data_IF_293146400546
#
_entry.id   IF_293146400546
#
_cell.length_a   1.000
_cell.length_b   1.000
_cell.length_c   1.000
_cell.angle_alpha   90.00
_cell.angle_beta   90.00
_cell.angle_gamma   90.00
#
_symmetry.space_group_name_H-M   'P 1'
#
loop_
_entity.id
_entity.type
_entity.pdbx_description
1 polymer ?
#
# COMPACT_ATOMS: atom_id res chain seq x y z
N UNK A 1 12.01 8.12 36.60
CA UNK A 1 12.23 8.62 35.38
C UNK A 1 13.90 9.40 36.15
N UNK A 2 15.05 8.86 35.50
CA UNK A 2 16.17 9.67 36.09
C UNK A 2 16.47 10.95 35.37
N UNK A 3 16.01 12.20 36.31
CA UNK A 3 16.29 13.64 36.18
C UNK A 3 17.83 13.45 36.25
N UNK A 4 18.63 14.53 35.20
CA UNK A 4 20.14 14.77 35.10
C UNK A 4 19.88 16.21 35.68
N UNK A 5 21.58 16.67 36.24
CA UNK A 5 22.14 18.18 36.35
C UNK A 5 22.79 18.39 35.70
N UNK A 6 23.38 19.37 34.62
CA UNK A 6 23.59 19.67 33.97
C UNK A 6 24.68 20.77 34.61
N UNK A 7 25.94 21.24 33.76
CA UNK A 7 26.60 22.63 34.52
C UNK A 7 26.28 23.43 33.26
N UNK A 8 25.83 24.28 33.18
CA UNK A 8 25.56 25.29 32.33
C UNK A 8 27.12 26.07 31.54
N UNK A 9 27.88 25.79 30.44
CA UNK A 9 29.07 26.13 30.30
C UNK A 9 29.49 27.69 30.10
N UNK A 10 28.33 28.44 30.01
CA UNK A 10 28.56 29.81 29.94
C UNK A 10 28.35 30.89 31.48
N UNK A 11 27.44 30.21 32.14
CA UNK A 11 27.43 30.75 33.78
C UNK A 11 27.72 29.61 34.96
N UNK A 12 28.07 28.84 34.70
CA UNK A 12 28.21 27.71 35.21
C UNK A 12 27.11 27.33 36.18
N UNK A 13 25.74 27.42 36.01
CA UNK A 13 24.81 27.22 36.99
C UNK A 13 24.14 25.71 36.43
N UNK A 14 24.37 25.28 37.45
CA UNK A 14 23.42 23.68 37.88
C UNK A 14 22.18 23.76 37.26
N UNK A 15 21.35 23.03 35.97
CA UNK A 15 20.30 23.07 35.24
C UNK A 15 19.87 21.30 35.69
N UNK A 16 18.33 21.45 36.36
CA UNK A 16 18.03 20.14 36.56
C UNK A 16 17.40 20.08 34.96
N UNK A 17 16.68 18.68 34.50
CA UNK A 17 16.41 18.43 33.30
C UNK A 17 16.01 16.74 32.98
N UNK A 18 16.11 16.53 31.87
CA UNK A 18 16.06 15.14 31.51
C UNK A 18 16.72 15.04 29.92
N UNK A 19 17.18 13.73 29.97
CA UNK A 19 17.83 13.43 28.84
C UNK A 19 16.99 13.36 27.50
N UNK A 20 15.84 13.04 27.75
CA UNK A 20 14.78 12.61 27.10
C UNK A 20 13.88 13.83 26.36
N UNK A 21 14.16 15.32 27.30
CA UNK A 21 14.03 16.47 27.27
C UNK A 21 14.58 17.45 27.26
N UNK A 22 14.60 18.49 26.48
CA UNK A 22 15.64 19.61 26.57
C UNK A 22 14.91 20.55 27.06
N UNK A 23 14.16 21.05 27.04
CA UNK A 23 13.06 22.20 27.82
C UNK A 23 13.50 23.05 28.70
N UNK A 24 14.06 22.39 29.66
CA UNK A 24 14.73 23.46 30.55
C UNK A 24 16.03 23.78 30.21
N UNK A 25 16.93 22.91 29.35
CA UNK A 25 18.08 23.66 29.21
C UNK A 25 17.72 25.06 27.89
N UNK A 26 16.95 24.50 27.30
CA UNK A 26 16.53 25.39 25.87
C UNK A 26 16.37 26.93 26.70
N UNK A 27 14.86 26.74 27.45
CA UNK A 27 14.57 27.49 28.59
C UNK A 27 15.64 28.37 29.25
N UNK A 28 16.12 27.61 30.30
CA UNK A 28 18.21 28.37 30.51
C UNK A 28 18.41 29.13 29.39
N UNK A 29 18.98 28.78 28.07
CA UNK A 29 19.99 29.54 27.38
C UNK A 29 19.07 30.70 27.13
N UNK A 30 17.55 30.29 26.65
CA UNK A 30 16.59 31.70 25.97
C UNK A 30 16.68 32.78 26.95
N UNK A 31 16.75 32.52 28.09
CA UNK A 31 16.90 33.29 28.81
C UNK A 31 17.56 34.06 29.97
N UNK A 32 19.02 33.02 30.03
CA UNK A 32 19.96 33.97 30.55
C UNK A 32 21.05 33.88 29.77
N UNK A 33 21.16 33.57 28.24
CA UNK A 33 22.06 33.26 27.00
C UNK A 33 21.53 33.71 26.03
N UNK A 34 20.90 35.08 25.43
CA UNK A 34 20.03 35.12 24.64
C UNK A 34 20.82 35.48 23.36
N UNK A 35 21.54 36.07 22.96
CA UNK A 35 22.94 35.64 21.82
C UNK A 35 23.03 34.54 21.46
N UNK A 36 24.05 33.06 22.59
CA UNK A 36 23.87 32.18 22.46
C UNK A 36 23.19 31.05 22.14
N UNK A 37 21.48 31.34 22.44
CA UNK A 37 20.48 31.15 22.02
C UNK A 37 20.19 31.35 20.23
N UNK A 38 20.42 32.67 20.48
CA UNK A 38 20.23 32.64 18.94
C UNK A 38 21.06 32.09 18.02
N UNK A 39 22.68 32.03 18.15
CA UNK A 39 23.53 31.29 17.25
C UNK A 39 23.15 29.77 17.29
N UNK A 40 22.61 29.09 18.02
CA UNK A 40 22.16 27.84 18.27
C UNK A 40 20.74 27.54 17.88
N UNK A 41 19.80 28.47 17.77
CA UNK A 41 18.54 29.09 16.62
C UNK A 41 19.26 28.91 15.29
N UNK A 42 20.37 29.69 14.77
CA UNK A 42 20.92 29.76 13.06
C UNK A 42 21.05 28.50 12.97
N UNK A 43 21.91 28.41 13.91
CA UNK A 43 22.81 26.43 13.32
C UNK A 43 21.76 25.28 12.88
N UNK A 44 21.03 25.99 14.02
CA UNK A 44 19.47 24.79 14.04
C UNK A 44 18.47 24.65 12.73
N UNK A 45 18.41 25.84 12.33
CA UNK A 45 17.64 25.99 10.88
C UNK A 45 18.41 25.87 9.80
N UNK A 46 19.63 26.25 9.56
CA UNK A 46 21.31 25.60 8.66
C UNK A 46 20.33 24.14 8.38
N UNK A 47 20.97 23.26 9.62
CA UNK A 47 21.13 22.03 9.51
C UNK A 47 19.17 22.00 9.19
N UNK A 48 18.22 22.20 9.26
CA UNK A 48 16.95 21.92 8.88
C UNK A 48 17.09 21.81 7.42
N UNK A 49 17.33 23.38 6.94
CA UNK A 49 17.64 23.62 5.24
C UNK A 49 18.35 22.60 4.53
N UNK A 50 19.85 21.90 5.09
CA UNK A 50 20.01 21.02 4.79
C UNK A 50 19.28 19.65 4.72
N UNK A 51 19.13 19.18 5.86
CA UNK A 51 17.93 17.96 5.63
C UNK A 51 16.67 18.30 4.58
N UNK A 52 15.93 19.33 4.67
CA UNK A 52 14.94 19.62 3.76
C UNK A 52 14.91 19.17 2.26
N UNK A 53 16.03 20.01 1.54
CA UNK A 53 17.03 19.21 0.26
C UNK A 53 17.35 17.58 0.42
N UNK A 54 17.40 17.23 0.91
CA UNK A 54 17.75 15.85 1.30
C UNK A 54 16.18 15.08 1.03
N UNK A 55 15.22 15.75 1.71
CA UNK A 55 14.00 15.10 1.69
C UNK A 55 12.88 15.49 0.29
N UNK A 56 13.24 16.58 -0.21
CA UNK A 56 12.78 17.04 -1.56
C UNK A 56 13.30 15.79 -2.89
N UNK A 57 14.43 15.36 -3.21
CA UNK A 57 15.01 14.58 -3.96
C UNK A 57 14.23 12.97 -3.40
N UNK A 58 14.19 13.04 -2.65
CA UNK A 58 13.28 11.13 -2.20
C UNK A 58 11.84 11.49 -2.12
N UNK A 59 11.22 12.32 -2.16
CA UNK A 59 9.70 13.06 -2.64
C UNK A 59 9.35 12.67 -4.02
N UNK A 60 10.59 13.33 -4.97
CA UNK A 60 10.22 13.36 -6.08
C UNK A 60 10.37 11.81 -6.63
N UNK A 61 11.51 11.24 -6.02
CA UNK A 61 11.75 9.91 -6.72
C UNK A 61 10.72 8.85 -6.23
N UNK A 62 9.87 9.18 -4.81
CA UNK A 62 8.85 8.44 -4.71
C UNK A 62 7.52 8.52 -5.83
N UNK A 63 7.62 9.73 -6.03
CA UNK A 63 6.48 10.22 -7.12
C UNK A 63 6.37 9.73 -8.47
N UNK A 64 8.05 9.91 -8.79
CA UNK A 64 8.19 9.35 -9.92
C UNK A 64 7.73 7.34 -9.93
N UNK A 65 8.22 6.82 -8.89
CA UNK A 65 8.14 5.76 -9.03
C UNK A 65 6.62 5.26 -9.00
N UNK A 66 6.03 5.92 -8.33
CA UNK A 66 4.50 5.46 -8.02
C UNK A 66 4.21 6.15 -9.43
N UNK A 67 4.04 6.98 -10.23
CA UNK A 67 3.51 7.56 -10.98
C UNK A 67 3.74 6.74 -12.56
N UNK A 68 5.25 5.85 -12.41
CA UNK A 68 5.16 4.81 -13.32
C UNK A 68 5.29 3.30 -12.96
N UNK A 69 4.64 3.60 -11.79
CA UNK A 69 4.48 1.94 -11.09
C UNK A 69 5.69 1.24 -11.25
N UNK A 70 7.09 1.56 -11.16
CA UNK A 70 7.96 1.30 -11.15
C UNK A 70 8.50 0.10 -10.18
N UNK A 71 8.97 -0.28 -9.92
CA UNK A 71 9.72 -1.08 -8.71
C UNK A 71 10.95 -0.56 -7.77
N UNK A 72 10.88 -0.35 -6.94
CA UNK A 72 11.76 0.29 -6.02
C UNK A 72 13.11 -0.22 -5.99
N UNK A 73 13.68 -1.33 -6.73
CA UNK A 73 15.22 -2.06 -7.14
C UNK A 73 15.30 -0.60 -8.07
N UNK A 74 14.59 0.18 -9.11
CA UNK A 74 14.88 1.07 -10.46
C UNK A 74 16.14 1.96 -9.98
N UNK A 75 16.31 2.35 -8.77
CA UNK A 75 16.98 3.27 -7.72
C UNK A 75 18.06 3.12 -7.90
N UNK A 76 18.68 2.02 -7.81
CA UNK A 76 20.06 1.06 -7.03
C UNK A 76 20.08 0.66 -8.48
N UNK A 77 19.40 0.92 -9.91
CA UNK A 77 20.23 0.50 -11.10
C UNK A 77 21.09 1.50 -11.75
N UNK A 78 22.52 1.18 -11.94
CA UNK A 78 23.35 1.44 -12.90
C UNK A 78 23.07 2.77 -13.60
N UNK A 79 22.52 2.47 -14.70
CA UNK A 79 21.52 3.41 -15.48
C UNK A 79 20.75 4.39 -14.62
N UNK A 80 19.92 4.12 -13.82
CA UNK A 80 19.07 4.88 -13.29
C UNK A 80 19.75 6.19 -12.65
N UNK A 81 21.27 6.05 -12.18
CA UNK A 81 22.26 6.18 -11.31
C UNK A 81 22.97 7.25 -11.97
N UNK A 82 23.04 7.09 -13.28
CA UNK A 82 23.71 7.97 -14.34
C UNK A 82 22.74 9.15 -14.68
N UNK A 83 21.05 9.06 -14.36
CA UNK A 83 20.60 9.75 -15.09
C UNK A 83 20.46 10.55 -13.76
N UNK A 84 21.28 10.89 -12.59
CA UNK A 84 21.27 11.68 -11.79
C UNK A 84 23.03 12.21 -11.23
N UNK A 85 23.79 12.39 -11.88
CA UNK A 85 25.12 12.66 -11.50
C UNK A 85 25.38 13.33 -10.57
N UNK A 86 26.36 13.06 -9.33
CA UNK A 86 26.90 14.36 -8.37
C UNK A 86 25.51 13.94 -7.39
N UNK A 87 24.33 13.24 -7.66
CA UNK A 87 23.42 13.40 -6.26
C UNK A 87 23.52 12.50 -5.69
N UNK A 88 23.24 12.35 -4.21
CA UNK A 88 23.60 11.20 -3.43
C UNK A 88 21.72 10.22 -3.66
N UNK A 89 21.77 9.43 -4.02
CA UNK A 89 20.22 8.65 -4.30
C UNK A 89 19.57 8.24 -2.96
N UNK A 90 18.92 8.56 -2.53
CA UNK A 90 18.14 7.98 -1.58
C UNK A 90 17.95 6.11 -1.25
N UNK A 91 18.50 5.36 -0.24
CA UNK A 91 18.31 4.35 -0.24
C UNK A 91 16.64 3.59 -0.66
N UNK A 92 16.93 2.45 -0.78
CA UNK A 92 15.49 1.83 -1.05
C UNK A 92 14.76 1.73 0.42
N UNK A 93 15.44 1.13 1.80
CA UNK A 93 14.65 2.04 2.97
C UNK A 93 13.83 2.56 3.11
N UNK A 94 14.68 3.93 3.09
CA UNK A 94 14.28 5.28 2.72
C UNK A 94 13.13 5.72 2.40
N UNK A 95 13.02 5.31 0.64
CA UNK A 95 11.71 5.24 0.02
C UNK A 95 10.95 4.39 0.51
N UNK A 96 11.05 3.09 0.97
CA UNK A 96 10.17 2.29 1.49
C UNK A 96 9.76 3.10 2.63
N UNK A 97 10.56 3.91 3.56
CA UNK A 97 9.56 4.24 4.83
C UNK A 97 9.11 5.71 4.25
N UNK A 98 9.14 6.61 3.02
CA UNK A 98 8.86 7.66 2.94
C UNK A 98 7.51 6.73 2.57
N UNK A 99 7.39 5.59 1.51
CA UNK A 99 6.03 5.49 0.98
C UNK A 99 5.44 5.00 1.99
N UNK A 100 5.76 4.15 3.11
CA UNK A 100 5.28 3.90 4.15
C UNK A 100 4.36 5.31 5.12
N UNK A 101 4.95 5.99 5.20
CA UNK A 101 4.96 7.16 5.65
C UNK A 101 3.68 7.71 4.84
N UNK A 102 4.20 8.30 3.87
CA UNK A 102 2.67 8.31 2.70
C UNK A 102 1.54 8.13 2.82
N UNK A 103 1.71 6.40 2.36
CA UNK A 103 0.51 5.66 2.53
C UNK A 103 -0.44 5.79 4.16
N UNK A 104 0.84 5.97 5.18
CA UNK A 104 0.26 5.99 6.25
C UNK A 104 -0.75 7.16 6.49
N UNK A 105 -0.62 8.12 5.84
CA UNK A 105 -1.30 9.76 5.76
C UNK A 105 -2.49 9.38 5.05
N UNK A 106 -2.78 8.49 3.69
CA UNK A 106 -3.69 7.95 3.10
C UNK A 106 -4.66 7.22 3.89
N UNK A 107 -3.74 5.87 4.59
CA UNK A 107 -4.26 5.43 5.70
C UNK A 107 -5.26 5.65 7.17
N UNK A 108 -3.99 7.04 7.55
CA UNK A 108 -4.60 7.69 8.51
C UNK A 108 -5.86 8.63 8.08
N UNK A 109 -6.08 9.44 7.34
CA UNK A 109 -7.35 9.63 6.39
C UNK A 109 -8.62 8.56 6.76
N UNK A 110 -8.61 7.30 6.21
CA UNK A 110 -9.40 6.30 6.06
C UNK A 110 -9.41 5.54 7.78
N UNK A 111 -8.18 5.97 8.61
CA UNK A 111 -8.29 5.52 10.10
C UNK A 111 -8.65 6.36 10.61
N UNK A 112 -8.83 7.71 10.65
CA UNK A 112 -9.69 8.62 11.15
C UNK A 112 -11.13 8.29 11.14
N UNK A 113 -11.32 8.03 9.80
CA UNK A 113 -13.39 7.61 9.98
C UNK A 113 -13.22 5.89 10.70
N UNK A 114 -11.84 5.44 10.74
CA UNK A 114 -11.68 3.97 11.67
C UNK A 114 -11.29 4.14 13.10
N UNK A 115 -10.59 5.65 13.51
CA UNK A 115 -10.37 5.64 14.71
C UNK A 115 -11.23 5.92 15.64
N UNK A 116 -12.57 5.85 15.27
CA UNK A 116 -13.63 6.34 16.11
C UNK A 116 -13.97 4.17 16.58
N UNK A 117 -13.11 3.40 15.76
CA UNK A 117 -13.97 2.13 16.08
C UNK A 117 -12.57 1.40 16.94
N UNK A 118 -13.17 0.81 17.40
CA UNK A 118 -12.78 0.03 18.79
C UNK A 118 -11.34 -1.16 17.98
N UNK A 119 -11.20 -1.15 16.43
CA UNK A 119 -10.71 -1.80 16.44
C UNK A 119 -9.33 -1.42 16.62
N UNK A 120 -8.71 -0.36 16.03
CA UNK A 120 -7.35 0.29 16.27
C UNK A 120 -6.49 0.43 17.60
N UNK A 121 -7.49 0.19 18.93
CA UNK A 121 -7.42 -0.05 20.17
C UNK A 121 -6.85 -1.26 20.55
N UNK A 122 -8.15 -2.34 19.99
CA UNK A 122 -7.11 -3.95 20.07
C UNK A 122 -6.16 -4.03 19.28
N UNK A 123 -5.79 -3.58 18.20
CA UNK A 123 -4.52 -3.91 17.23
C UNK A 123 -3.21 -3.02 17.92
N UNK A 124 -3.05 -2.39 18.64
CA UNK A 124 -1.86 -1.46 19.52
C UNK A 124 -1.75 -2.62 20.63
N UNK A 125 -2.81 -2.90 21.25
CA UNK A 125 -3.06 -3.95 22.53
C UNK A 125 -2.51 -5.41 22.14
N UNK A 126 -2.50 -6.07 20.84
CA UNK A 126 -1.63 -7.17 20.26
C UNK A 126 -0.34 -7.06 20.64
N UNK A 127 0.26 -6.36 20.49
CA UNK A 127 1.63 -5.75 20.88
C UNK A 127 1.83 -5.84 22.44
N UNK A 128 1.54 -6.03 23.01
CA UNK A 128 1.50 -6.09 24.66
C UNK A 128 1.95 -7.57 25.08
N UNK A 129 2.63 -8.20 25.64
CA UNK A 129 2.11 -9.93 26.71
C UNK A 129 0.95 -10.10 26.96
N UNK A 130 0.87 -9.12 28.33
CA UNK A 130 -0.70 -9.46 28.96
C UNK A 130 -1.43 -9.50 28.12
N UNK A 131 -1.64 -8.52 27.00
CA UNK A 131 -3.20 -8.87 26.58
C UNK A 131 -3.19 -9.25 25.45
N UNK A 132 -1.86 -9.78 24.61
CA UNK A 132 -2.00 -11.15 23.65
C UNK A 132 -2.54 -12.27 24.35
N UNK A 133 -2.37 -12.52 25.89
CA UNK A 133 -2.36 -13.77 26.76
C UNK A 133 -4.17 -13.58 26.47
N UNK A 134 -4.42 -12.44 27.07
CA UNK A 134 -5.92 -12.71 27.16
C UNK A 134 -6.76 -12.84 25.74
N UNK A 135 -6.13 -11.79 24.26
CA UNK A 135 -6.85 -12.55 23.46
C UNK A 135 -6.41 -14.19 23.33
N UNK A 136 -5.52 -14.60 23.24
CA UNK A 136 -5.22 -16.33 22.83
C UNK A 136 -6.86 -16.99 23.74
N UNK A 137 -6.78 -16.46 25.33
CA UNK A 137 -7.39 -17.15 25.92
C UNK A 137 -9.00 -16.44 25.44
N UNK A 138 -9.34 -15.71 24.97
CA UNK A 138 -10.78 -15.17 24.45
C UNK A 138 -10.89 -15.92 23.31
N UNK A 139 -10.47 -15.55 22.16
CA UNK A 139 -10.14 -15.50 20.71
C UNK A 139 -9.95 -16.94 20.60
N UNK A 140 -9.38 -17.48 21.69
CA UNK A 140 -8.29 -19.32 21.17
C UNK A 140 -8.02 -19.16 19.65
N UNK A 141 -7.49 -17.83 19.32
CA UNK A 141 -6.81 -17.66 18.34
C UNK A 141 -5.41 -16.36 18.47
N UNK A 142 -5.11 -15.81 17.30
CA UNK A 142 -4.05 -14.84 17.55
C UNK A 142 -4.75 -13.71 16.16
N UNK A 143 -5.06 -12.47 16.37
CA UNK A 143 -5.38 -11.23 15.37
C UNK A 143 -4.33 -10.68 14.40
N UNK A 144 -4.94 -10.54 13.48
CA UNK A 144 -3.82 -10.04 12.62
C UNK A 144 -3.81 -8.94 12.62
N UNK A 145 -2.79 -8.07 12.74
CA UNK A 145 -2.63 -6.09 12.84
C UNK A 145 -2.17 -6.18 11.30
N UNK A 146 -2.70 -5.18 11.00
CA UNK A 146 -2.60 -3.87 9.95
C UNK A 146 -1.35 -3.39 9.45
N UNK A 147 -1.07 -3.96 8.47
CA UNK A 147 0.16 -3.58 7.76
C UNK A 147 0.34 -2.76 6.64
N UNK A 148 1.26 -1.59 7.01
CA UNK A 148 0.90 -0.47 5.99
C UNK A 148 1.95 -0.76 4.69
N UNK A 149 2.81 -1.81 4.32
CA UNK A 149 3.21 -2.43 3.39
C UNK A 149 2.66 -3.56 2.52
N UNK A 150 1.17 -3.99 3.29
CA UNK A 150 0.89 -5.29 2.58
C UNK A 150 -0.51 -4.56 2.08
N UNK A 151 -0.89 -4.25 0.79
CA UNK A 151 -1.93 -3.71 0.48
C UNK A 151 -3.76 -4.09 0.61
N UNK A 152 -3.79 -5.21 1.04
CA UNK A 152 -4.89 -6.19 1.69
C UNK A 152 -5.31 -6.33 2.99
N UNK A 153 -3.71 -5.59 3.79
CA UNK A 153 -3.58 -6.75 4.94
C UNK A 153 -4.95 -5.44 6.01
N UNK A 154 -5.14 -4.27 5.56
CA UNK A 154 -6.11 -4.03 6.51
C UNK A 154 -7.41 -4.97 6.53
N UNK A 155 -7.72 -5.24 5.39
CA UNK A 155 -9.06 -6.20 5.16
C UNK A 155 -8.60 -7.64 5.78
N UNK A 156 -7.54 -8.07 5.89
CA UNK A 156 -7.06 -8.95 6.51
C UNK A 156 -7.78 -9.57 7.90
N UNK A 157 -7.08 -8.13 9.09
CA UNK A 157 -7.18 -7.67 9.64
C UNK A 157 -8.51 -7.27 10.40
N UNK A 158 -9.00 -6.65 9.72
CA UNK A 158 -11.06 -6.44 10.01
C UNK A 158 -11.58 -7.50 10.26
N UNK A 159 -11.24 -8.60 8.35
CA UNK A 159 -12.02 -9.63 8.25
C UNK A 159 -11.85 -10.96 9.38
N UNK A 160 -10.47 -11.25 10.03
CA UNK A 160 -9.96 -11.73 10.82
C UNK A 160 -10.58 -11.38 12.63
N UNK A 161 -10.75 -10.17 12.70
CA UNK A 161 -11.96 -9.46 13.95
C UNK A 161 -13.17 -9.79 13.51
N UNK A 162 -13.33 -9.56 12.80
CA UNK A 162 -15.22 -10.04 12.52
C UNK A 162 -15.75 -11.59 12.57
N UNK A 163 -14.65 -12.39 12.47
CA UNK A 163 -14.32 -13.98 12.47
C UNK A 163 -15.03 -13.99 14.00
N UNK A 164 -14.34 -13.27 14.60
CA UNK A 164 -15.04 -13.45 16.72
C UNK A 164 -15.50 -12.22 16.65
N UNK A 165 -16.37 -12.05 16.01
CA UNK A 165 -17.60 -10.87 16.09
C UNK A 165 -18.60 -11.12 17.48
N UNK A 166 -18.50 -12.12 18.32
CA UNK A 166 -19.67 -12.76 18.94
C UNK A 166 -19.13 -13.15 20.48
N UNK A 167 -17.61 -12.67 20.13
CA UNK A 167 -16.19 -12.78 20.94
C UNK A 167 -16.20 -11.20 21.81
N UNK A 168 -16.46 -9.99 20.56
CA UNK A 168 -16.16 -8.82 20.77
C UNK A 168 -16.20 -7.93 22.09
N UNK A 169 -17.53 -8.60 22.66
CA UNK A 169 -18.04 -7.53 23.86
C UNK A 169 -17.04 -8.33 25.23
N UNK A 170 -16.45 -9.30 25.29
CA UNK A 170 -16.12 -10.06 26.16
C UNK A 170 -14.40 -9.44 25.69
N UNK A 171 -13.84 -9.49 24.76
CA UNK A 171 -12.70 -9.34 24.22
C UNK A 171 -12.67 -7.90 24.90
N UNK A 172 -13.23 -6.60 24.45
CA UNK A 172 -13.40 -5.14 24.63
C UNK A 172 -13.21 -5.40 26.13
N UNK A 173 -14.08 -6.07 27.23
CA UNK A 173 -13.90 -5.81 28.49
C UNK A 173 -12.98 -6.18 29.30
N UNK A 174 -12.40 -6.75 28.89
CA UNK A 174 -10.77 -7.87 29.47
C UNK A 174 -9.36 -7.25 29.00
N UNK A 175 -9.78 -6.24 28.00
CA UNK A 175 -8.50 -5.94 27.34
C UNK A 175 -8.72 -4.28 28.04
N UNK A 176 -9.91 -4.01 28.73
CA UNK A 176 -10.19 -2.01 29.10
C UNK A 176 -10.44 -1.68 27.58
N UNK A 177 -11.02 -2.11 26.40
CA UNK A 177 -11.63 -1.26 25.68
C UNK A 177 -13.22 -0.88 25.25
N UNK A 178 -13.64 -0.03 24.84
CA UNK A 178 -15.33 0.42 24.94
C UNK A 178 -15.36 -1.00 23.98
N UNK A 179 -16.71 -1.31 24.00
CA UNK A 179 -17.31 -2.40 23.22
C UNK A 179 -18.11 -1.52 21.91
N UNK A 180 -17.77 -2.27 20.59
CA UNK A 180 -18.13 -2.43 19.53
C UNK A 180 -20.17 -1.77 19.81
N UNK A 181 -20.06 0.21 19.13
CA UNK A 181 -22.15 -0.50 18.88
C UNK A 181 -22.51 -1.19 17.20
N UNK A 182 -23.55 -1.61 17.66
CA UNK A 182 -23.90 -2.37 16.70
C UNK A 182 -23.75 -1.37 15.16
N UNK A 183 -23.55 -0.17 14.89
CA UNK A 183 -23.59 0.54 13.74
C UNK A 183 -22.32 0.87 13.32
N UNK A 184 -21.01 -0.06 14.43
CA UNK A 184 -19.79 0.08 14.13
C UNK A 184 -19.42 -1.43 13.40
N UNK A 185 -20.50 -2.39 13.90
CA UNK A 185 -19.92 -3.60 13.22
C UNK A 185 -21.03 -3.61 12.04
N UNK A 186 -21.58 -3.32 11.59
CA UNK A 186 -22.39 -2.88 10.48
C UNK A 186 -21.41 -2.24 9.75
N UNK A 187 -21.14 -1.01 9.93
CA UNK A 187 -19.97 -0.61 8.73
C UNK A 187 -18.61 -1.54 8.44
N UNK A 188 -18.39 -2.14 9.77
CA UNK A 188 -17.27 -3.19 9.17
C UNK A 188 -17.45 -4.18 7.92
N UNK A 189 -18.60 -4.63 8.39
CA UNK A 189 -19.29 -5.79 7.89
C UNK A 189 -18.98 -5.01 6.47
N UNK A 190 -19.86 -4.01 6.44
CA UNK A 190 -20.20 -3.13 4.79
C UNK A 190 -18.77 -2.97 3.74
N UNK A 191 -17.56 -2.85 5.16
CA UNK A 191 -16.33 -2.69 4.75
C UNK A 191 -15.58 -3.61 3.52
N UNK A 192 -16.26 -4.98 4.91
CA UNK A 192 -15.28 -6.23 3.92
C UNK A 192 -16.33 -6.54 2.55
N UNK A 193 -17.49 -6.30 2.39
CA UNK A 193 -18.01 -6.39 1.19
C UNK A 193 -17.91 -5.66 0.22
N UNK A 194 -17.18 -4.23 0.54
CA UNK A 194 -16.82 -3.12 -0.90
C UNK A 194 -15.25 -3.60 -0.97
N UNK A 195 -14.54 -3.74 0.29
CA UNK A 195 -13.09 -3.96 0.09
C UNK A 195 -12.76 -5.52 -0.49
N UNK A 196 -13.95 -6.41 -0.44
CA UNK A 196 -13.42 -8.08 -0.93
C UNK A 196 -13.08 -8.29 -2.14
N UNK A 197 -13.55 -7.34 -3.13
CA UNK A 197 -13.25 -7.36 -4.91
C UNK A 197 -11.86 -7.45 -5.16
N UNK A 198 -11.43 -6.11 -4.50
CA UNK A 198 -9.62 -5.82 -4.77
C UNK A 198 -9.28 -6.80 -3.65
N UNK A 199 -8.96 -7.08 -2.84
CA UNK A 199 -8.61 -8.40 -2.01
C UNK A 199 -8.01 -9.20 -2.30
N UNK A 200 -9.44 -10.13 -3.15
CA UNK A 200 -9.39 -11.05 -3.80
C UNK A 200 -8.68 -11.12 -4.69
N UNK A 201 -9.08 -10.28 -5.48
CA UNK A 201 -8.02 -9.48 -6.79
C UNK A 201 -6.42 -10.02 -6.68
N UNK A 202 -6.40 -9.13 -5.47
CA UNK A 202 -5.15 -9.04 -5.25
C UNK A 202 -3.91 -10.31 -5.07
N UNK A 203 -5.33 -10.92 -3.65
CA UNK A 203 -4.46 -11.93 -3.56
C UNK A 203 -4.20 -13.01 -4.38
N UNK A 204 -4.70 -13.01 -5.34
CA UNK A 204 -5.54 -14.09 -7.19
C UNK A 204 -4.11 -13.67 -7.59
N UNK A 205 -3.69 -12.66 -8.01
CA UNK A 205 -2.63 -11.89 -8.52
C UNK A 205 -1.11 -12.20 -8.02
N UNK A 206 -1.30 -12.02 -6.85
CA UNK A 206 0.16 -12.31 -5.82
C UNK A 206 0.31 -13.87 -5.46
N UNK A 207 -0.57 -15.01 -6.02
CA UNK A 207 -0.54 -16.35 -6.26
C UNK A 207 0.46 -16.63 -6.79
N UNK A 208 1.65 -17.67 -6.51
CA UNK A 208 2.98 -18.21 -6.99
C UNK A 208 2.06 -18.67 -8.91
N UNK A 209 0.88 -19.47 -8.37
CA UNK A 209 0.63 -20.25 -9.66
C UNK A 209 -0.20 -19.23 -10.57
N UNK A 210 -0.65 -17.75 -10.27
CA UNK A 210 -1.75 -16.85 -11.03
C UNK A 210 -0.78 -15.61 -11.23
N UNK A 211 0.75 -15.63 -10.75
CA UNK A 211 1.50 -14.53 -11.26
C UNK A 211 2.52 -14.24 -12.62
N UNK A 212 1.39 -14.50 -13.73
CA UNK A 212 1.55 -14.72 -14.35
C UNK A 212 0.63 -13.33 -15.58
N UNK A 213 0.91 -12.28 -16.54
CA UNK A 213 0.39 -11.14 -17.24
C UNK A 213 -1.24 -11.70 -17.76
N UNK A 214 -0.96 -13.05 -18.13
CA UNK A 214 -2.58 -12.87 -18.85
C UNK A 214 -3.58 -12.59 -17.68
N UNK A 215 -3.28 -12.86 -16.45
CA UNK A 215 -4.10 -13.57 -15.23
C UNK A 215 -4.98 -11.77 -15.21
N UNK A 216 -4.07 -10.87 -15.43
CA UNK A 216 -4.24 -9.54 -14.94
C UNK A 216 -5.44 -8.83 -15.97
N UNK A 217 -5.78 -8.64 -16.58
CA UNK A 217 -7.13 -7.97 -17.64
C UNK A 217 -7.91 -8.68 -17.14
N UNK A 218 -7.95 -10.27 -16.75
CA UNK A 218 -9.28 -11.24 -16.64
C UNK A 218 -9.93 -10.23 -15.35
N UNK A 219 -8.99 -10.35 -14.24
CA UNK A 219 -8.92 -9.99 -13.19
C UNK A 219 -9.24 -8.40 -12.54
N UNK A 220 -8.84 -7.63 -13.69
CA UNK A 220 -9.76 -5.85 -13.74
C UNK A 220 -10.79 -6.17 -13.96
N UNK A 221 -11.43 -6.98 -15.23
CA UNK A 221 -12.98 -6.87 -15.53
C UNK A 221 -13.53 -7.26 -14.59
N UNK A 222 -12.66 -8.58 -13.57
CA UNK A 222 -13.61 -9.18 -12.65
C UNK A 222 -13.99 -8.37 -11.46
N UNK A 223 -12.65 -7.53 -10.59
CA UNK A 223 -12.85 -6.32 -9.78
C UNK A 223 -13.99 -4.87 -10.42
N UNK A 224 -13.85 -4.58 -11.39
CA UNK A 224 -14.77 -3.71 -11.96
C UNK A 224 -16.14 -4.06 -11.99
N UNK A 225 -16.86 -5.41 -12.31
CA UNK A 225 -17.87 -5.43 -12.29
C UNK A 225 -18.24 -5.92 -11.12
N UNK A 226 -17.47 -6.53 -10.01
CA UNK A 226 -18.12 -6.72 -8.93
C UNK A 226 -18.20 -5.84 -8.31
N UNK A 227 -17.21 -4.43 -8.48
CA UNK A 227 -17.66 -3.19 -7.81
C UNK A 227 -18.77 -2.78 -7.91
N UNK A 228 -19.41 -2.92 -9.38
CA UNK A 228 -20.35 -2.11 -9.92
C UNK A 228 -21.56 -2.77 -9.74
N UNK A 229 -21.68 -3.84 -9.35
CA UNK A 229 -23.20 -4.76 -8.54
C UNK A 229 -22.99 -4.37 -7.49
N UNK A 230 -22.15 -3.57 -6.67
CA UNK A 230 -22.37 -2.72 -5.34
C UNK A 230 -23.53 -1.70 -5.40
N UNK A 231 -23.39 -1.28 -6.63
CA UNK A 231 -24.46 -0.18 -6.80
C UNK A 231 -25.90 -0.57 -6.86
N UNK A 232 -26.32 -1.99 -7.12
CA UNK A 232 -27.99 -2.27 -6.75
C UNK A 232 -27.84 -2.85 -5.64
N UNK A 233 -26.79 -2.80 -4.47
CA UNK A 233 -27.07 -2.66 -3.28
C UNK A 233 -27.30 -1.73 -2.70
N UNK A 234 -27.87 -1.64 -1.79
CA UNK A 234 -28.55 -0.73 -0.18
C UNK A 234 -27.15 -0.83 0.49
N UNK A 235 -26.28 -0.15 0.20
CA UNK A 235 -25.23 0.38 1.11
C UNK A 235 -25.47 1.15 1.65
N UNK A 236 -25.35 0.98 3.33
CA UNK A 236 -25.54 2.21 4.38
C UNK A 236 -24.59 3.31 4.94
N UNK A 237 -23.86 2.67 4.68
CA UNK A 237 -22.12 3.82 4.89
C UNK A 237 -21.48 4.04 3.67
N UNK A 238 -21.06 3.46 2.98
CA UNK A 238 -19.91 3.03 2.21
C UNK A 238 -20.39 3.23 0.68
N UNK A 239 -21.70 3.48 0.12
CA UNK A 239 -21.91 4.25 -0.93
C UNK A 239 -20.70 5.11 -1.79
N UNK A 240 -20.69 5.79 -1.33
CA UNK A 240 -19.67 7.15 -1.59
C UNK A 240 -18.61 6.55 -2.25
N UNK A 241 -17.95 5.79 -1.44
CA UNK A 241 -16.55 4.83 -1.02
C UNK A 241 -16.70 3.89 -2.08
N UNK A 242 -17.51 3.42 -3.06
CA UNK A 242 -17.84 2.37 -3.63
C UNK A 242 -17.78 3.07 -5.11
N UNK A 243 -18.35 4.74 -5.26
CA UNK A 243 -18.17 5.03 -6.38
C UNK A 243 -16.92 5.49 -6.80
N UNK A 244 -16.15 6.24 -5.57
CA UNK A 244 -14.54 6.69 -5.70
C UNK A 244 -13.79 5.33 -6.00
N UNK A 245 -14.15 4.23 -5.39
CA UNK A 245 -13.06 3.34 -5.70
C UNK A 245 -13.17 2.65 -7.08
N UNK A 246 -14.25 2.78 -7.44
CA UNK A 246 -14.38 2.54 -9.11
C UNK A 246 -13.76 3.46 -9.84
N UNK A 247 -14.50 4.99 -9.80
CA UNK A 247 -13.25 5.80 -10.35
C UNK A 247 -11.88 5.98 -10.31
N UNK A 248 -11.59 5.42 -8.98
CA UNK A 248 -9.69 5.14 -8.78
C UNK A 248 -9.49 4.20 -10.09
N UNK A 249 -10.40 3.05 -9.53
CA UNK A 249 -9.63 1.71 -10.56
C UNK A 249 -9.60 2.13 -11.92
N UNK A 250 -10.98 2.85 -12.32
CA UNK A 250 -10.64 2.99 -14.18
C UNK A 250 -9.87 3.97 -14.29
N UNK A 251 -9.31 5.55 -13.73
CA UNK A 251 -8.56 6.49 -14.01
C UNK A 251 -7.05 5.47 -13.99
N UNK A 252 -6.95 4.60 -12.90
CA UNK A 252 -5.82 4.04 -13.00
C UNK A 252 -4.96 2.89 -14.34
N UNK A 253 -6.32 1.82 -14.57
CA UNK A 253 -6.20 1.39 -15.58
C UNK A 253 -6.83 1.42 -16.51
N UNK A 254 -6.98 3.05 -17.11
CA UNK A 254 -7.57 3.46 -18.35
C UNK A 254 -7.38 2.79 -19.78
N UNK A 255 -6.17 2.38 -19.68
CA UNK A 255 -5.50 2.00 -20.79
C UNK A 255 -5.41 0.60 -21.25
N UNK A 256 -6.00 0.04 -19.90
CA UNK A 256 -6.73 -1.18 -20.11
C UNK A 256 -7.91 -1.23 -20.81
N UNK A 257 -8.42 -0.79 -19.97
CA UNK A 257 -10.09 -0.64 -20.11
C UNK A 257 -10.84 -0.18 -21.34
N UNK A 258 -9.65 0.99 -22.22
CA UNK A 258 -9.80 1.40 -23.26
C UNK A 258 -9.36 0.45 -24.51
N UNK A 259 -8.26 -0.26 -24.07
CA UNK A 259 -7.55 -0.68 -25.03
C UNK A 259 -6.50 0.09 -25.73
N UNK A 260 -5.91 1.15 -25.09
CA UNK A 260 -4.74 1.78 -25.73
C UNK A 260 -3.93 0.76 -26.53
N UNK A 261 -3.20 0.94 -27.79
CA UNK A 261 -2.11 0.31 -28.14
C UNK A 261 -1.11 0.16 -27.76
N UNK A 262 -0.65 0.02 -26.50
CA UNK A 262 0.26 -0.06 -24.97
C UNK A 262 -0.27 -1.46 -24.33
N UNK A 263 -1.45 -1.38 -24.13
CA UNK A 263 -1.96 -2.59 -23.41
C UNK A 263 -2.37 -4.20 -23.94
N UNK A 264 -2.48 -4.18 -25.91
CA UNK A 264 -2.81 -5.36 -26.42
C UNK A 264 -1.83 -6.01 -25.87
N UNK A 265 -0.39 -5.84 -25.54
CA UNK A 265 0.02 -7.31 -24.84
C UNK A 265 -0.61 -7.68 -23.79
N UNK A 266 -1.13 -7.01 -23.07
CA UNK A 266 -2.06 -8.07 -21.52
C UNK A 266 -3.18 -8.48 -22.42
N UNK A 267 -3.99 -7.97 -23.52
CA UNK A 267 -5.15 -9.19 -24.15
C UNK A 267 -4.33 -10.33 -24.70
N UNK A 268 -3.61 -10.07 -25.13
CA UNK A 268 -2.97 -11.42 -26.24
C UNK A 268 -2.47 -12.23 -24.93
N UNK A 269 -1.93 -11.72 -23.65
CA UNK A 269 -1.52 -12.61 -22.64
C UNK A 269 -2.73 -13.20 -21.69
N UNK A 270 -3.50 -12.57 -21.60
CA UNK A 270 -5.20 -13.29 -21.40
C UNK A 270 -5.53 -14.23 -22.27
N UNK A 271 -5.58 -14.21 -23.40
CA UNK A 271 -6.41 -14.83 -24.56
C UNK A 271 -5.41 -16.50 -24.87
N UNK A 272 -3.73 -16.14 -24.60
CA UNK A 272 -3.15 -17.88 -24.49
C UNK A 272 -3.58 -18.26 -22.89
N UNK A 273 -3.95 -17.71 -22.39
CA UNK A 273 -4.32 -18.48 -21.31
C UNK A 273 -5.80 -19.50 -21.36
N UNK A 274 -5.51 -20.98 -21.04
CA UNK A 274 -6.70 -21.68 -21.50
C UNK A 274 -7.78 -21.74 -20.69
N UNK A 275 -7.98 -21.62 -19.11
CA UNK A 275 -8.76 -20.91 -18.34
C UNK A 275 -9.97 -19.95 -18.80
N UNK A 276 -9.03 -19.02 -19.15
CA UNK A 276 -9.52 -17.63 -19.20
C UNK A 276 -10.13 -17.79 -21.17
N UNK A 277 -9.41 -17.64 -22.08
CA UNK A 277 -9.22 -17.45 -23.33
C UNK A 277 -10.08 -15.95 -23.61
N UNK A 278 -11.47 -15.89 -24.28
CA UNK A 278 -12.13 -14.75 -24.28
C UNK A 278 -13.25 -14.61 -23.58
N UNK A 279 -13.05 -14.94 -22.02
CA UNK A 279 -14.47 -15.35 -21.20
C UNK A 279 -14.77 -13.57 -21.52
N UNK A 280 -13.47 -12.88 -20.70
CA UNK A 280 -13.15 -11.56 -20.18
C UNK A 280 -13.71 -10.43 -21.05
N UNK A 281 -13.52 -10.78 -22.54
CA UNK A 281 -13.85 -9.57 -23.87
C UNK A 281 -14.85 -9.01 -23.79
N UNK A 282 -16.18 -9.66 -23.68
CA UNK A 282 -17.33 -8.84 -24.06
C UNK A 282 -17.50 -8.09 -23.16
N UNK A 283 -17.35 -8.24 -21.71
CA UNK A 283 -17.62 -6.98 -20.80
C UNK A 283 -16.08 -5.92 -21.02
N UNK A 284 -15.56 -6.23 -21.11
CA UNK A 284 -14.19 -5.09 -21.84
C UNK A 284 -14.69 -4.36 -22.88
N UNK A 285 -14.86 -4.98 -23.62
CA UNK A 285 -15.55 -4.45 -24.87
C UNK A 285 -16.60 -3.33 -24.89
N UNK A 286 -17.77 -3.48 -23.93
CA UNK A 286 -18.96 -2.76 -23.46
C UNK A 286 -18.04 -1.50 -22.57
N UNK A 287 -16.77 -1.14 -22.68
CA UNK A 287 -15.91 0.06 -22.70
C UNK A 287 -15.26 0.37 -23.21
N UNK A 288 -14.55 -0.34 -24.02
CA UNK A 288 -13.78 -0.25 -24.96
C UNK A 288 -14.64 -0.17 -26.52
N UNK A 289 -15.32 1.25 -26.58
CA UNK A 289 -16.31 1.34 -27.84
C UNK A 289 -15.60 1.80 -29.12
N UNK A 290 -14.12 1.44 -28.99
CA UNK A 290 -13.10 1.85 -30.12
C UNK A 290 -12.46 0.83 -31.24
N UNK A 291 -12.96 -0.60 -30.56
CA UNK A 291 -12.26 -1.58 -30.46
C UNK A 291 -13.26 -2.91 -30.39
N UNK A 292 -13.38 -3.50 -31.88
CA UNK A 292 -14.09 -4.47 -32.42
C UNK A 292 -13.30 -6.03 -31.52
N UNK A 293 -14.02 -7.49 -31.58
CA UNK A 293 -13.55 -8.32 -31.37
C UNK A 293 -12.62 -9.10 -33.29
N UNK A 294 -12.94 -8.37 -33.88
CA UNK A 294 -12.51 -8.38 -35.06
C UNK A 294 -10.52 -7.65 -35.25
N UNK A 295 -10.37 -6.85 -34.69
CA UNK A 295 -9.38 -5.99 -34.43
C UNK A 295 -8.45 -7.09 -33.17
N UNK A 296 -9.60 -7.13 -32.59
CA UNK A 296 -8.56 -7.84 -31.23
C UNK A 296 -7.63 -9.38 -32.15
N UNK A 297 -8.98 -10.02 -33.07
CA UNK A 297 -8.62 -11.36 -33.81
C UNK A 297 -7.49 -10.80 -34.76
N UNK A 298 -7.74 -9.65 -35.19
CA UNK A 298 -6.29 -9.42 -36.41
C UNK A 298 -5.09 -9.08 -35.61
N UNK A 299 -4.69 -8.44 -34.06
CA UNK A 299 -3.95 -8.41 -33.71
C UNK A 299 -3.15 -9.71 -33.01
N UNK A 300 -3.87 -10.64 -32.35
CA UNK A 300 -3.64 -11.72 -32.43
C UNK A 300 -2.91 -12.70 -33.28
N UNK A 301 -3.38 -12.54 -34.86
CA UNK A 301 -3.02 -13.25 -35.42
C UNK A 301 -1.50 -12.49 -36.50
N UNK A 302 -2.07 -11.38 -36.13
CA UNK A 302 -0.42 -10.60 -36.40
C UNK A 302 0.97 -10.69 -35.38
N UNK A 303 0.15 -11.06 -33.89
CA UNK A 303 1.13 -11.39 -32.98
C UNK A 303 2.12 -12.93 -33.13
N UNK A 304 0.93 -13.81 -33.50
CA UNK A 304 1.32 -15.17 -34.03
C UNK A 304 2.00 -15.44 -35.37
N UNK A 305 2.20 -14.80 -36.02
CA UNK A 305 2.73 -14.49 -37.46
C UNK A 305 4.91 -14.25 -36.83
N UNK A 306 4.43 -12.87 -36.30
CA UNK A 306 5.76 -12.31 -35.60
C UNK A 306 6.53 -12.87 -34.64
N UNK A 307 5.73 -14.18 -33.85
CA UNK A 307 6.46 -14.77 -33.04
C UNK A 307 7.05 -16.04 -33.94
N UNK A 308 5.86 -16.76 -34.77
CA UNK A 308 6.54 -17.98 -35.74
C UNK A 308 7.95 -17.07 -36.82
N UNK A 309 8.16 -15.87 -37.37
CA UNK A 309 9.20 -15.23 -37.58
C UNK A 309 10.31 -15.33 -36.67
N UNK A 310 10.26 -14.95 -35.26
CA UNK A 310 11.27 -15.16 -34.07
C UNK A 310 11.90 -16.58 -34.11
N UNK A 311 11.06 -17.28 -34.28
CA UNK A 311 11.60 -19.00 -34.05
C UNK A 311 11.76 -19.38 -35.34
N UNK A 312 11.80 -19.14 -36.59
CA UNK A 312 12.56 -19.35 -37.37
C UNK A 312 14.00 -18.99 -37.71
N UNK A 313 13.94 -17.70 -37.16
CA UNK A 313 15.62 -16.55 -37.34
C UNK A 313 16.32 -17.64 -36.10
N UNK A 314 15.78 -18.19 -34.81
CA UNK A 314 16.70 -19.22 -33.92
C UNK A 314 16.87 -20.60 -34.00
N UNK A 315 17.75 -20.91 -35.08
CA UNK A 315 17.42 -22.12 -35.22
C UNK A 315 18.58 -23.09 -33.80
N UNK A 316 17.66 -23.75 -33.23
CA UNK A 316 18.17 -25.16 -31.97
C UNK A 316 17.80 -24.11 -30.59
N UNK A 317 16.39 -24.43 -30.35
CA UNK A 317 16.94 -24.89 -28.46
C UNK A 317 16.05 -26.10 -28.38
N UNK A 318 16.11 -26.99 -28.92
CA UNK A 318 15.26 -28.23 -29.40
C UNK A 318 16.40 -28.84 -28.31
N UNK A 319 17.06 -29.15 -27.43
CA UNK A 319 17.90 -29.82 -27.09
C UNK A 319 18.36 -29.51 -25.41
N UNK A 320 17.66 -29.45 -24.71
CA UNK A 320 17.89 -29.69 -23.36
C UNK A 320 16.27 -30.92 -22.48
N UNK A 321 17.50 -32.08 -22.49
CA UNK A 321 16.85 -33.48 -21.41
C UNK A 321 15.62 -33.28 -21.43
N UNK A 322 15.07 -34.80 -22.13
CA UNK A 322 14.40 -35.78 -22.00
C UNK A 322 15.65 -36.65 -20.51
N UNK A 323 15.20 -35.66 -19.56
CA UNK A 323 16.48 -36.81 -18.30
C UNK A 323 15.23 -36.37 -17.15
N UNK A 324 13.95 -36.85 -16.24
CA UNK A 324 13.79 -37.38 -15.54
C UNK A 324 13.25 -38.69 -14.91
N UNK A 325 13.95 -39.38 -15.04
CA UNK A 325 13.07 -40.92 -14.59
C UNK A 325 12.97 -40.72 -12.95
#
# INVERSE_FOLDING_TARGET
MCGVIAICQVCQKHVKGSIKVSSNFILHMRSKHPKKYAEFKAKKNENRQKTGRKSALSEDVLNFLCDTCSPLSLIESKSFLKLFPGKKMPSRRSITRLLSDSNQKYVHKLSIALENVNCTQIWHKCHRPKSAEIISAVLSSQLITPCVTRWNSLYDSVKKLLEHKHKLGELCYRLGVPSFLGSEIEYLEEYLKVLKPIAEGIDFLQGEQNMFFGYFIPTLVSIKMKLRRLENENLAFLERVNIEMQKALHKRFEKYFYLKEDSLDAVIAAIVIPDVKLRFLKTLLETANNITEDDIKTHLNHYGLEFAKQLEKTPNATSISSQAS
#
